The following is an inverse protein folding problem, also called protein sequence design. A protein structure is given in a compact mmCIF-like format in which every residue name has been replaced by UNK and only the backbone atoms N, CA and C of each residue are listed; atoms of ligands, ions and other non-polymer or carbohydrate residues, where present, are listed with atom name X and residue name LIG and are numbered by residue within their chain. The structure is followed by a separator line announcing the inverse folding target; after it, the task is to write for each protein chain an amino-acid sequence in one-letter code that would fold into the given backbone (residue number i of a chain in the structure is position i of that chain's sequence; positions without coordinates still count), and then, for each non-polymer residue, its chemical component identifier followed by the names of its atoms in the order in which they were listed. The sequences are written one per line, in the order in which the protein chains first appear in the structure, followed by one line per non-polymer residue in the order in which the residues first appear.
data_IF_696910925047
#
_entry.id   IF_696910925047
#
_cell.length_a   1.000
_cell.length_b   1.000
_cell.length_c   1.000
_cell.angle_alpha   90.00
_cell.angle_beta   90.00
_cell.angle_gamma   90.00
#
_symmetry.space_group_name_H-M   'P 1'
#
loop_
_entity.id
_entity.type
_entity.pdbx_description
1 polymer ?
#
# COMPACT_ATOMS: atom_id res chain seq x y z
N UNK A 1 -17.93 8.91 24.30
CA UNK A 1 -19.26 8.83 23.30
C UNK A 1 -19.08 7.70 22.58
N UNK A 2 -17.84 6.91 22.21
CA UNK A 2 -17.68 6.12 21.56
C UNK A 2 -18.62 4.78 21.22
N UNK A 3 -19.29 4.30 22.11
CA UNK A 3 -19.86 3.21 22.03
C UNK A 3 -21.06 3.30 20.80
N UNK A 4 -21.93 4.35 20.96
CA UNK A 4 -22.62 4.43 19.76
C UNK A 4 -22.70 4.59 18.28
N UNK A 5 -21.24 5.15 17.88
CA UNK A 5 -20.57 5.61 16.55
C UNK A 5 -20.33 4.17 16.24
N UNK A 6 -19.56 3.34 16.80
CA UNK A 6 -19.29 1.66 16.30
C UNK A 6 -20.56 0.63 16.10
N UNK A 7 -21.00 1.13 16.66
CA UNK A 7 -22.76 0.25 16.40
C UNK A 7 -23.42 0.91 14.71
N UNK A 8 -23.23 1.33 14.16
CA UNK A 8 -23.29 1.96 12.75
C UNK A 8 -22.70 2.10 11.79
N UNK A 9 -21.26 1.40 11.68
CA UNK A 9 -20.35 0.14 11.11
C UNK A 9 -20.42 -0.94 10.56
N UNK A 10 -21.86 -1.56 11.45
CA UNK A 10 -21.75 -2.61 10.96
C UNK A 10 -22.53 -3.14 9.20
N UNK A 11 -22.58 -2.11 8.36
CA UNK A 11 -22.88 -2.39 6.86
C UNK A 11 -22.48 -1.59 6.34
N UNK A 12 -21.05 -0.87 6.52
CA UNK A 12 -20.30 0.01 5.81
C UNK A 12 -19.28 -1.65 5.28
N UNK A 13 -19.51 -1.08 3.96
CA UNK A 13 -18.35 -2.07 3.23
C UNK A 13 -16.55 -1.75 4.09
N UNK A 14 -15.78 -2.80 4.13
CA UNK A 14 -14.44 -2.68 4.35
C UNK A 14 -13.85 -1.91 3.22
N UNK A 15 -13.94 -0.95 2.73
CA UNK A 15 -13.34 -0.40 1.33
C UNK A 15 -11.48 -1.14 1.27
N UNK A 16 -10.39 -1.35 1.80
CA UNK A 16 -9.54 -1.55 1.56
C UNK A 16 -9.86 -3.26 1.00
N UNK A 17 -10.28 -4.07 1.91
CA UNK A 17 -10.95 -5.62 1.54
C UNK A 17 -11.40 -5.25 0.51
N UNK A 18 -12.47 -4.01 -0.21
CA UNK A 18 -12.61 -4.17 -1.29
C UNK A 18 -12.27 -4.42 -2.25
N UNK A 19 -11.18 -3.25 -1.91
CA UNK A 19 -10.08 -2.86 -2.79
C UNK A 19 -9.07 -4.01 -3.60
N UNK A 20 -8.65 -4.60 -2.22
CA UNK A 20 -7.79 -6.03 -2.50
C UNK A 20 -8.43 -7.09 -2.87
N UNK A 21 -9.81 -7.40 -2.86
CA UNK A 21 -10.37 -8.36 -3.62
C UNK A 21 -10.44 -8.26 -5.09
N UNK A 22 -10.24 -6.50 -5.42
CA UNK A 22 -11.10 -6.14 -6.79
C UNK A 22 -9.54 -6.27 -7.50
N UNK A 23 -8.17 -6.17 -7.51
CA UNK A 23 -7.08 -5.82 -8.06
C UNK A 23 -7.12 -7.61 -8.08
N UNK A 24 -7.17 -8.07 -9.13
CA UNK A 24 -7.28 -8.90 -9.53
C UNK A 24 -5.68 -9.50 -10.32
N UNK A 25 -5.34 -8.50 -11.02
CA UNK A 25 -4.55 -9.07 -12.20
C UNK A 25 -3.37 -7.94 -11.84
N UNK A 26 -1.67 -8.50 -12.40
CA UNK A 26 -0.47 -7.25 -12.29
C UNK A 26 -0.87 -6.29 -12.76
N UNK A 27 -1.47 -6.47 -13.80
CA UNK A 27 -2.05 -5.04 -14.09
C UNK A 27 -2.87 -3.98 -13.51
N UNK A 28 -4.20 -4.79 -13.40
CA UNK A 28 -4.63 -3.57 -12.04
C UNK A 28 -4.10 -2.74 -11.13
N UNK A 29 -2.68 -3.74 -10.55
CA UNK A 29 -2.18 -3.47 -9.00
C UNK A 29 -1.20 -2.17 -10.39
N UNK A 30 -0.71 -2.63 -11.05
CA UNK A 30 -0.08 -1.57 -11.79
C UNK A 30 -0.27 -0.43 -12.33
N UNK A 31 -1.69 -0.09 -12.61
CA UNK A 31 -2.34 0.94 -13.10
C UNK A 31 -2.73 1.66 -11.83
N UNK A 32 -3.27 0.70 -10.42
CA UNK A 32 -3.50 1.25 -9.23
C UNK A 32 -1.97 1.98 -8.63
N UNK A 33 -0.93 1.37 -8.75
CA UNK A 33 0.21 1.85 -8.19
C UNK A 33 0.93 2.88 -8.95
N UNK A 34 0.83 3.45 -10.29
CA UNK A 34 0.79 4.40 -11.07
C UNK A 34 0.23 5.10 -11.13
N UNK A 35 -0.91 5.18 -10.83
CA UNK A 35 -1.79 6.64 -10.11
C UNK A 35 -1.54 6.81 -9.59
N UNK A 36 -1.45 6.46 -7.93
CA UNK A 36 -0.66 6.50 -6.94
C UNK A 36 0.26 7.48 -6.53
N UNK A 37 1.61 6.97 -7.38
CA UNK A 37 2.61 7.56 -7.56
C UNK A 37 2.51 8.91 -8.30
N UNK A 38 1.72 8.66 -9.37
CA UNK A 38 1.69 10.35 -10.39
C UNK A 38 1.03 11.46 -8.97
N UNK A 39 -0.09 10.67 -8.41
CA UNK A 39 -0.86 11.67 -7.90
C UNK A 39 0.62 12.10 -6.59
N UNK A 40 1.05 11.51 -5.92
CA UNK A 40 2.09 12.11 -4.95
C UNK A 40 3.21 12.52 -5.75
N UNK A 41 3.35 12.51 -7.09
CA UNK A 41 4.59 13.68 -7.82
C UNK A 41 3.79 14.92 -7.83
N UNK A 42 2.46 15.22 -8.15
CA UNK A 42 1.82 15.77 -8.01
C UNK A 42 1.62 17.23 -7.01
N UNK A 43 1.30 16.32 -5.61
CA UNK A 43 1.47 16.77 -4.44
C UNK A 43 2.20 16.72 -3.41
N UNK A 44 3.10 15.75 -3.64
CA UNK A 44 3.95 15.49 -2.69
C UNK A 44 3.36 14.95 -0.76
N UNK A 45 2.10 14.41 -0.86
CA UNK A 45 1.40 13.25 -0.05
C UNK A 45 1.63 12.12 0.03
N UNK A 46 2.89 11.70 0.63
CA UNK A 46 2.89 10.29 0.81
C UNK A 46 1.62 9.24 1.14
N UNK A 47 0.92 9.60 2.08
CA UNK A 47 -0.24 8.93 3.06
C UNK A 47 -1.43 8.19 2.11
N UNK A 48 -1.26 8.79 0.45
CA UNK A 48 -2.07 7.75 0.03
C UNK A 48 -1.35 6.78 -1.08
N UNK A 49 -0.25 7.17 -1.25
CA UNK A 49 1.07 6.27 -1.62
C UNK A 49 1.21 5.15 -0.92
N UNK A 50 1.88 5.11 0.04
CA UNK A 50 2.25 3.94 1.28
C UNK A 50 0.46 3.17 1.20
N UNK A 51 -0.49 4.03 1.23
CA UNK A 51 -1.51 2.84 1.15
C UNK A 51 -1.85 1.80 0.09
N UNK A 52 -1.62 2.88 -1.22
CA UNK A 52 -1.69 2.06 -2.25
C UNK A 52 -0.51 1.06 -2.65
N UNK A 53 0.55 1.27 -1.55
CA UNK A 53 1.93 0.27 -1.85
C UNK A 53 1.75 -0.92 -1.09
N UNK A 54 0.33 -1.07 0.00
CA UNK A 54 0.13 -2.44 1.08
C UNK A 54 -1.09 -2.61 0.30
N UNK A 55 -2.10 -1.84 -0.38
CA UNK A 55 -2.85 -3.02 -0.98
C UNK A 55 -2.21 -3.45 -1.77
N UNK A 56 -1.83 -3.08 -2.50
CA UNK A 56 -0.89 -4.13 -4.12
C UNK A 56 -0.26 -5.22 -3.05
N UNK A 57 0.54 -4.79 -1.45
CA UNK A 57 1.36 -5.95 -1.30
C UNK A 57 0.31 -6.78 -0.41
N UNK A 58 -0.93 -6.36 0.02
CA UNK A 58 -1.90 -7.38 0.73
C UNK A 58 -2.81 -8.09 -0.43
N UNK A 59 -2.95 -7.90 -1.76
CA UNK A 59 -3.87 -8.26 -2.91
C UNK A 59 -2.72 -9.87 -3.56
N UNK A 60 -1.04 -9.80 -3.42
CA UNK A 60 -0.44 -10.65 -3.31
C UNK A 60 0.30 -11.63 -2.38
N UNK A 61 0.68 -10.98 -1.65
CA UNK A 61 1.08 -11.28 -0.21
C UNK A 61 0.14 -10.96 1.09
N UNK A 62 0.88 -12.04 1.92
CA UNK A 62 0.82 -11.50 3.51
C UNK A 62 1.86 -10.63 3.76
N UNK A 63 1.40 -9.36 4.82
CA UNK A 63 2.67 -8.28 5.07
C UNK A 63 3.75 -8.65 5.73
N UNK A 64 3.32 -10.02 6.34
CA UNK A 64 4.66 -10.85 7.36
C UNK A 64 5.63 -11.53 5.94
N UNK A 65 4.75 -12.21 5.22
CA UNK A 65 5.51 -12.87 4.13
C UNK A 65 6.51 -11.42 3.53
N UNK A 66 5.71 -10.59 2.86
CA UNK A 66 6.67 -9.31 2.33
C UNK A 66 7.74 -8.67 2.86
N UNK A 67 7.69 -8.80 3.96
CA UNK A 67 8.83 -7.94 5.32
C UNK A 67 10.23 -8.67 4.87
N UNK A 68 9.56 -10.39 5.71
CA UNK A 68 10.94 -11.24 5.16
C UNK A 68 11.73 -10.95 4.04
N UNK A 69 10.84 -11.10 2.92
CA UNK A 69 11.58 -11.20 1.80
C UNK A 69 12.15 -9.83 1.62
N UNK A 70 11.75 -8.60 1.71
CA UNK A 70 12.58 -7.40 1.45
C UNK A 70 13.94 -7.37 2.20
N UNK A 71 13.72 -7.96 3.18
CA UNK A 71 14.90 -8.36 4.86
C UNK A 71 14.78 -7.03 5.33
N UNK A 72 13.17 -6.29 5.55
CA UNK A 72 13.05 -5.69 6.54
C UNK A 72 11.87 -6.27 7.95
N UNK A 73 12.50 -5.05 8.88
CA UNK A 73 11.12 -5.86 10.22
C UNK A 73 9.77 -5.68 9.92
N UNK A 74 8.66 -6.38 10.35
CA UNK A 74 7.11 -6.08 9.81
C UNK A 74 6.40 -4.54 10.79
N UNK A 75 7.54 -4.18 11.61
CA UNK A 75 7.09 -2.78 12.46
C UNK A 75 7.62 -1.80 11.67
N UNK A 76 8.95 -1.80 10.42
CA UNK A 76 9.08 -0.63 10.00
C UNK A 76 8.30 -0.61 9.21
N UNK A 77 7.83 -1.58 8.47
CA UNK A 77 7.00 -1.72 7.26
C UNK A 77 5.77 -1.09 7.38
N UNK A 78 5.31 -1.98 8.45
CA UNK A 78 3.60 -0.88 9.35
C UNK A 78 3.92 0.44 9.54
N UNK A 79 5.37 0.71 9.65
CA UNK A 79 5.46 2.72 9.89
C UNK A 79 5.44 3.42 8.70
N UNK A 80 5.43 2.51 7.61
CA UNK A 80 4.96 3.57 6.49
C UNK A 80 3.85 3.55 6.01
N UNK A 81 2.87 2.40 6.18
CA UNK A 81 1.20 2.59 6.20
C UNK A 81 0.47 4.14 7.14
N UNK A 82 1.16 4.33 7.85
CA UNK A 82 0.98 5.24 8.82
C UNK A 82 1.44 6.94 8.58
N UNK A 83 2.05 6.41 7.57
CA UNK A 83 3.29 8.05 7.59
C UNK A 83 3.88 8.51 8.79
N UNK A 84 4.35 6.96 9.46
CA UNK A 84 4.89 7.56 10.86
C UNK A 84 6.22 8.02 10.23
N UNK A 85 6.78 7.45 9.13
CA UNK A 85 8.19 7.45 8.93
C UNK A 85 8.47 8.11 7.22
N UNK A 86 8.97 8.76 6.64
CA UNK A 86 9.29 8.84 5.02
C UNK A 86 10.50 7.60 5.26
N UNK A 87 10.42 6.97 4.43
CA UNK A 87 10.87 5.94 3.43
C UNK A 87 12.15 6.66 2.55
N UNK A 88 12.98 5.97 2.53
CA UNK A 88 14.68 6.53 1.30
C UNK A 88 13.81 5.74 0.01
N UNK A 89 14.07 6.42 -0.78
CA UNK A 89 13.69 5.30 -2.41
C UNK A 89 14.11 4.31 -2.68
N UNK A 90 15.54 4.23 -2.16
CA UNK A 90 15.55 2.91 -1.83
C UNK A 90 14.95 1.62 -1.51
N UNK A 91 13.96 2.21 -0.57
CA UNK A 91 12.79 1.03 0.09
C UNK A 91 11.60 1.32 -0.54
N UNK A 92 11.37 2.30 -1.37
CA UNK A 92 10.42 2.27 -2.66
C UNK A 92 10.74 0.95 -3.92
N UNK A 93 12.20 1.39 -3.82
CA UNK A 93 12.24 0.74 -5.05
C UNK A 93 12.79 -0.73 -4.98
N UNK A 94 12.59 -1.46 -3.78
CA UNK A 94 12.69 -2.85 -3.15
C UNK A 94 11.66 -3.44 -3.13
N UNK A 95 10.38 -2.42 -3.27
CA UNK A 95 9.34 -2.66 -2.52
C UNK A 95 8.62 -2.72 -4.23
N UNK A 96 8.83 -2.22 -5.22
CA UNK A 96 8.52 -2.05 -6.87
C UNK A 96 8.87 -3.45 -6.95
N UNK A 97 10.41 -4.01 -6.77
CA UNK A 97 11.17 -5.10 -7.38
C UNK A 97 10.37 -6.24 -6.77
N UNK A 98 10.13 -6.26 -5.32
CA UNK A 98 9.58 -7.74 -4.81
C UNK A 98 8.26 -7.90 -4.97
N UNK A 99 7.45 -6.44 -5.37
CA UNK A 99 6.30 -6.76 -6.79
C UNK A 99 6.04 -6.92 -7.83
N UNK A 100 7.54 -7.33 -8.56
CA UNK A 100 7.65 -7.71 -9.76
C UNK A 100 7.62 -6.64 -10.51
N UNK A 101 8.23 -5.34 -10.42
CA UNK A 101 8.00 -4.16 -10.96
C UNK A 101 9.02 -3.30 -11.23
N UNK A 102 8.97 -2.58 -11.91
CA UNK A 102 10.44 -1.73 -12.43
C UNK A 102 9.84 -0.44 -11.99
N UNK A 103 11.26 0.48 -12.37
CA UNK A 103 10.73 2.15 -12.06
C UNK A 103 11.50 2.74 -13.34
N UNK A 104 10.87 3.12 -14.51
CA UNK A 104 11.32 3.64 -15.43
C UNK A 104 11.05 5.36 -15.70
N UNK A 105 11.88 6.06 -16.82
CA UNK A 105 11.71 7.35 -17.11
C UNK A 105 10.86 7.68 -18.60
N UNK A 106 9.81 8.56 -18.08
CA UNK A 106 8.92 8.24 -20.12
C UNK A 106 9.50 9.76 -20.57
#
# INVERSE_FOLDING_TARGET
MEKSTMKELKHTIDLENYIVNDLKTDEDIKLYLNTSLKDYIEDGDFNSFYRALEIAIKSRNSISGFAKKIGMSRTHLYSLFKNEKEPKFSTIVKIFHELGYELEIA
#
